data_IF_940675590930
#
_entry.id   IF_940675590930
#
_cell.length_a   1.000
_cell.length_b   1.000
_cell.length_c   1.000
_cell.angle_alpha   90.00
_cell.angle_beta   90.00
_cell.angle_gamma   90.00
#
_symmetry.space_group_name_H-M   'P 1'
#
loop_
_entity.id
_entity.type
_entity.pdbx_description
1 polymer ?
#
# COMPACT_ATOMS: atom_id res chain seq x y z
N UNK A 1 -8.67 -14.60 -12.12
CA UNK A 1 -8.86 -13.21 -12.14
C UNK A 1 -7.79 -12.72 -13.30
N UNK A 2 -8.08 -11.41 -14.61
CA UNK A 2 -6.80 -10.88 -14.95
C UNK A 2 -6.75 -9.81 -13.94
N UNK A 3 -5.53 -9.56 -14.00
CA UNK A 3 -5.65 -7.59 -13.23
C UNK A 3 -5.78 -7.05 -14.75
N UNK A 4 -6.60 -5.71 -14.54
CA UNK A 4 -6.72 -4.70 -15.47
C UNK A 4 -5.93 -3.60 -15.91
N UNK A 5 -4.85 -3.01 -15.01
CA UNK A 5 -3.64 -2.56 -15.24
C UNK A 5 -2.37 -3.21 -15.89
N UNK A 6 -1.82 -2.50 -16.45
CA UNK A 6 -0.72 -3.16 -17.20
C UNK A 6 0.36 -2.78 -15.39
N UNK A 7 1.24 -3.75 -15.34
CA UNK A 7 2.21 -3.61 -14.59
C UNK A 7 3.07 -2.24 -14.44
N UNK A 8 3.39 -2.07 -15.91
CA UNK A 8 4.00 -0.51 -15.92
C UNK A 8 3.42 0.28 -15.50
N UNK A 9 1.57 0.75 -16.20
CA UNK A 9 0.88 1.69 -15.18
C UNK A 9 1.06 1.75 -13.47
N UNK A 10 0.80 0.21 -13.29
CA UNK A 10 0.77 0.55 -11.57
C UNK A 10 2.41 0.82 -11.16
N UNK A 11 2.91 0.51 -11.66
CA UNK A 11 4.72 1.23 -11.25
C UNK A 11 5.18 2.73 -11.18
N UNK A 12 4.32 3.51 -12.72
CA UNK A 12 4.63 4.51 -13.02
C UNK A 12 3.22 5.32 -11.32
N UNK A 13 2.36 4.76 -11.56
CA UNK A 13 1.28 5.14 -10.09
C UNK A 13 2.08 5.24 -8.66
N UNK A 14 2.48 4.05 -8.34
CA UNK A 14 3.21 3.55 -7.05
C UNK A 14 4.53 5.26 -7.14
N UNK A 15 5.20 5.70 -7.75
CA UNK A 15 5.85 6.56 -8.36
C UNK A 15 5.42 8.14 -7.85
N UNK A 16 4.05 8.42 -8.75
CA UNK A 16 3.95 9.40 -8.77
C UNK A 16 2.81 9.58 -7.08
N UNK A 17 2.29 8.60 -6.56
CA UNK A 17 1.43 8.43 -5.35
C UNK A 17 3.06 8.89 -4.76
N UNK A 18 3.95 8.09 -4.64
CA UNK A 18 4.78 8.40 -3.40
C UNK A 18 5.84 10.01 -3.85
N UNK A 19 5.99 10.53 -4.40
CA UNK A 19 6.51 12.05 -5.25
C UNK A 19 5.19 12.64 -4.49
N UNK A 20 3.90 12.91 -4.36
CA UNK A 20 3.08 13.09 -4.52
C UNK A 20 3.08 13.40 -2.45
N UNK A 21 3.48 12.21 -2.14
CA UNK A 21 3.46 12.19 -0.64
C UNK A 21 4.56 12.63 -0.01
N UNK A 22 5.73 12.15 -0.54
CA UNK A 22 6.77 13.11 0.08
C UNK A 22 6.84 15.13 0.16
N UNK A 23 6.72 15.23 -1.65
CA UNK A 23 6.30 16.43 -1.21
C UNK A 23 5.58 17.31 -0.17
N UNK A 24 4.21 16.79 -0.18
CA UNK A 24 3.30 17.23 0.99
C UNK A 24 3.79 16.65 2.51
N UNK A 25 4.85 16.03 2.83
CA UNK A 25 5.18 15.86 3.91
C UNK A 25 6.83 16.51 4.08
N UNK A 26 6.91 17.07 3.53
CA UNK A 26 8.47 17.55 3.11
C UNK A 26 9.84 16.48 3.61
N UNK A 27 9.10 15.41 3.68
CA UNK A 27 9.70 13.97 4.20
C UNK A 27 9.27 12.47 3.54
N UNK A 28 10.14 11.44 3.11
CA UNK A 28 9.73 10.00 2.78
C UNK A 28 10.96 9.53 1.86
N UNK A 29 10.65 8.07 1.55
CA UNK A 29 12.02 7.66 1.12
C UNK A 29 11.79 7.23 -0.58
N UNK A 30 11.59 8.72 -0.92
CA UNK A 30 11.07 9.01 -2.29
C UNK A 30 12.10 7.79 -3.40
N UNK A 31 13.40 8.03 -3.71
CA UNK A 31 13.99 7.08 -4.15
C UNK A 31 14.19 5.68 -4.32
N UNK A 32 13.82 5.32 -2.59
CA UNK A 32 13.80 3.87 -2.42
C UNK A 32 12.37 3.21 -3.07
N UNK A 33 11.38 4.22 -3.14
CA UNK A 33 10.12 3.61 -3.34
C UNK A 33 9.79 3.43 -5.34
N UNK A 34 10.75 4.39 -5.43
CA UNK A 34 10.68 4.81 -7.18
C UNK A 34 11.54 3.56 -7.91
N UNK A 35 12.51 3.37 -7.15
CA UNK A 35 13.88 1.98 -7.54
C UNK A 35 13.25 0.65 -7.70
N UNK A 36 12.26 0.81 -6.23
CA UNK A 36 11.53 -0.86 -6.18
C UNK A 36 10.27 -0.73 -6.87
N UNK A 37 9.65 0.26 -7.76
CA UNK A 37 8.31 -0.14 -8.16
C UNK A 37 8.53 -0.82 -9.28
N UNK A 38 8.56 -0.88 -9.96
CA UNK A 38 8.61 -2.40 -11.15
C UNK A 38 8.18 -3.77 -10.27
N UNK A 39 9.30 -3.64 -8.98
CA UNK A 39 9.11 -5.21 -8.72
C UNK A 39 7.83 -4.97 -7.80
N UNK A 40 7.65 -4.09 -7.36
CA UNK A 40 6.18 -4.07 -6.72
C UNK A 40 4.92 -4.60 -7.08
N UNK A 41 5.24 -3.48 -8.36
CA UNK A 41 3.88 -3.64 -9.54
C UNK A 41 3.97 -5.15 -10.29
N UNK A 42 5.43 -5.74 -10.41
CA UNK A 42 5.32 -6.91 -10.86
C UNK A 42 4.85 -8.28 -9.53
N UNK A 43 5.31 -7.97 -8.56
CA UNK A 43 4.86 -8.88 -7.60
C UNK A 43 2.82 -8.47 -7.38
N UNK A 44 2.51 -7.58 -7.05
CA UNK A 44 1.44 -7.63 -6.59
C UNK A 44 0.37 -7.88 -8.14
N UNK A 45 0.76 -7.56 -9.30
CA UNK A 45 -0.26 -7.64 -10.65
C UNK A 45 0.30 -8.96 -10.87
N UNK A 46 1.23 -9.71 -11.10
CA UNK A 46 1.73 -10.67 -11.53
C UNK A 46 2.24 -11.85 -10.92
N UNK A 47 2.92 -11.44 -10.13
CA UNK A 47 4.01 -12.98 -9.19
C UNK A 47 3.49 -12.94 -8.13
N UNK A 48 2.35 -12.55 -6.97
CA UNK A 48 2.06 -13.18 -6.20
C UNK A 48 0.34 -13.51 -6.40
N UNK A 49 -0.02 -14.60 -5.83
CA UNK A 49 -1.48 -15.61 -5.97
C UNK A 49 -2.07 -14.92 -4.52
N UNK A 50 -2.60 -13.85 -4.39
CA UNK A 50 -3.02 -13.40 -3.13
C UNK A 50 -5.32 -13.57 -3.38
N UNK A 51 -5.74 -13.59 -2.49
CA UNK A 51 -7.01 -13.84 -2.55
C UNK A 51 -7.81 -12.53 -2.27
N UNK A 52 -8.74 -11.94 -2.60
CA UNK A 52 -9.32 -10.64 -2.40
C UNK A 52 -9.01 -10.09 -1.35
N UNK A 53 -9.26 -8.72 -0.83
CA UNK A 53 -9.36 -8.27 -0.03
C UNK A 53 -10.43 -8.66 0.94
N UNK A 54 -10.54 -9.23 1.89
CA UNK A 54 -11.59 -9.00 2.98
C UNK A 54 -12.00 -8.02 4.19
N UNK A 55 -11.10 -6.90 3.72
CA UNK A 55 -11.47 -5.22 4.36
C UNK A 55 -12.00 -4.62 3.51
N UNK A 56 -12.24 -3.66 4.08
CA UNK A 56 -12.64 -2.74 3.23
C UNK A 56 -11.90 -1.57 2.85
N UNK A 57 -11.75 -0.71 1.54
CA UNK A 57 -10.43 -0.43 0.79
C UNK A 57 -9.98 0.86 1.38
N UNK A 58 -11.00 1.11 2.03
CA UNK A 58 -10.38 2.45 3.03
C UNK A 58 -10.78 2.17 4.58
N UNK A 59 -9.57 1.87 5.20
CA UNK A 59 -9.59 2.04 6.67
C UNK A 59 -10.01 2.64 7.32
N UNK A 60 -10.95 2.38 8.81
CA UNK A 60 -11.16 3.51 9.79
C UNK A 60 -9.93 4.05 10.29
N UNK A 61 -10.27 5.67 10.92
CA UNK A 61 -9.06 5.95 12.27
C UNK A 61 -8.29 5.22 12.14
N UNK A 62 -7.10 5.28 12.73
CA UNK A 62 -6.02 4.41 13.70
C UNK A 62 -6.77 4.68 14.63
N UNK A 63 -7.22 3.79 15.33
CA UNK A 63 -7.60 3.66 17.24
C UNK A 63 -6.52 3.31 18.45
N UNK A 64 -5.23 3.46 17.77
CA UNK A 64 -3.92 2.94 18.81
C UNK A 64 -3.79 1.92 18.45
N UNK A 65 -2.57 1.60 19.64
CA UNK A 65 -1.46 0.37 19.40
C UNK A 65 -2.54 -0.16 20.84
N UNK A 66 -1.83 -1.88 20.87
CA UNK A 66 -2.54 -2.31 21.61
C UNK A 66 -2.50 -2.39 22.99
N UNK A 67 -3.23 -1.86 24.20
CA UNK A 67 -2.83 -1.33 25.51
C UNK A 67 -4.42 -1.55 26.38
N UNK A 68 -4.09 -1.69 27.63
CA UNK A 68 -5.08 -1.60 28.24
C UNK A 68 -6.34 -1.01 28.75
N UNK A 69 -5.54 0.55 27.89
CA UNK A 69 -6.79 1.43 27.88
C UNK A 69 -7.45 1.33 26.50
N UNK A 70 -6.66 0.26 25.67
CA UNK A 70 -7.27 -0.01 24.04
C UNK A 70 -8.05 -1.45 24.05
N UNK A 71 -8.86 -2.04 24.65
CA UNK A 71 -9.53 -3.22 25.11
C UNK A 71 -10.22 -3.60 23.14
N UNK A 72 -10.37 -2.35 22.44
CA UNK A 72 -11.14 -2.65 21.42
C UNK A 72 -10.35 -3.04 19.79
N UNK A 73 -9.01 -2.50 19.87
CA UNK A 73 -7.91 -2.60 19.18
C UNK A 73 -8.14 -3.54 18.39
N UNK A 74 -7.90 -3.27 16.86
CA UNK A 74 -7.94 -4.33 15.92
C UNK A 74 -6.69 -4.40 15.38
N UNK A 75 -6.91 -5.74 14.87
CA UNK A 75 -5.40 -6.11 14.10
C UNK A 75 -5.65 -5.75 12.50
N UNK A 76 -4.30 -5.68 11.94
CA UNK A 76 -4.31 -5.68 10.62
C UNK A 76 -4.60 -6.51 9.71
N UNK A 77 -5.41 -7.85 10.03
CA UNK A 77 -5.49 -8.86 9.63
C UNK A 77 -6.54 -9.10 8.81
N UNK A 78 -6.94 -9.07 7.40
CA UNK A 78 -7.88 -9.37 6.27
C UNK A 78 -7.54 -9.22 5.08
#
# INVERSE_FOLDING_TARGET
MRNEKSTEAIAHAIRSRVFEHTIRNNGGYLSQACSAAEQLAFLYNEGLNLGPSTMPMIPPPFSGVPSAQNPDYVTGAG
#
